data_IF_799389217885
#
_entry.id   IF_799389217885
#
_cell.length_a   1.000
_cell.length_b   1.000
_cell.length_c   1.000
_cell.angle_alpha   90.00
_cell.angle_beta   90.00
_cell.angle_gamma   90.00
#
_symmetry.space_group_name_H-M   'P 1'
#
loop_
_entity.id
_entity.type
_entity.pdbx_description
1 polymer ?
#
# COMPACT_ATOMS: atom_id res chain seq x y z
N UNK A 1 0.16 3.41 5.09
CA UNK A 1 -0.85 4.20 6.15
C UNK A 1 -0.60 5.33 6.80
N UNK A 2 0.29 6.46 6.60
CA UNK A 2 0.23 7.72 6.81
C UNK A 2 -0.78 8.28 5.78
N UNK A 3 -0.29 8.24 4.09
CA UNK A 3 -1.52 8.58 3.46
C UNK A 3 -3.11 8.69 3.27
N UNK A 4 -2.78 7.22 3.81
CA UNK A 4 -4.74 6.45 3.90
C UNK A 4 -5.24 7.39 5.34
N UNK A 5 -4.59 7.68 6.20
CA UNK A 5 -4.97 8.62 7.38
C UNK A 5 -4.90 10.05 7.72
N UNK A 6 -4.51 10.47 6.23
CA UNK A 6 -4.10 12.06 6.23
C UNK A 6 -4.87 11.93 4.78
N UNK A 7 -5.77 11.13 4.42
CA UNK A 7 -6.72 10.80 2.67
C UNK A 7 -8.33 11.44 3.35
N UNK A 8 -9.20 11.57 2.87
CA UNK A 8 -10.43 11.82 3.00
C UNK A 8 -11.41 11.14 3.61
N UNK A 9 -10.84 9.75 3.64
CA UNK A 9 -11.70 8.86 4.93
C UNK A 9 -11.09 8.83 5.81
N UNK A 10 -9.72 9.15 6.11
CA UNK A 10 -8.76 9.71 7.61
C UNK A 10 -9.26 10.24 9.04
N UNK A 11 -9.89 11.26 8.14
CA UNK A 11 -11.12 12.14 8.80
C UNK A 11 -12.35 11.67 9.40
N UNK A 12 -12.42 11.17 8.76
CA UNK A 12 -13.80 10.01 8.69
C UNK A 12 -14.13 8.99 9.98
N UNK A 13 -12.67 9.14 10.78
CA UNK A 13 -12.38 7.39 11.72
C UNK A 13 -11.96 8.06 12.64
N UNK A 14 -12.15 7.80 13.82
CA UNK A 14 -11.20 7.71 15.26
C UNK A 14 -10.59 6.11 15.19
N UNK A 15 -8.88 6.69 15.28
CA UNK A 15 -7.65 5.74 15.55
C UNK A 15 -7.94 5.25 16.84
N UNK A 16 -7.84 3.99 17.16
CA UNK A 16 -7.24 3.60 18.45
C UNK A 16 -5.53 2.90 18.28
N UNK A 17 -4.75 3.69 18.74
CA UNK A 17 -3.33 2.88 18.75
C UNK A 17 -3.26 1.93 19.92
N UNK A 18 -3.28 0.68 19.93
CA UNK A 18 -3.08 0.27 21.58
C UNK A 18 -2.06 -0.59 20.92
N UNK A 19 -1.09 -0.41 22.33
CA UNK A 19 0.12 -1.04 22.17
C UNK A 19 0.28 -2.22 23.45
N UNK A 20 1.31 -3.19 23.39
CA UNK A 20 1.28 -4.19 24.25
C UNK A 20 2.81 -3.89 24.87
N UNK A 21 3.58 -2.95 24.32
CA UNK A 21 4.59 -2.52 24.99
C UNK A 21 4.67 -1.20 26.00
N UNK A 22 3.94 -0.52 25.29
CA UNK A 22 4.40 0.38 26.48
C UNK A 22 3.38 1.81 25.74
N UNK A 23 3.14 2.43 26.93
CA UNK A 23 2.59 4.05 26.30
C UNK A 23 2.93 5.06 25.64
N UNK A 24 4.31 4.78 25.86
CA UNK A 24 5.21 5.35 24.93
C UNK A 24 5.39 5.08 23.25
N UNK A 25 5.13 4.22 23.87
CA UNK A 25 5.67 3.00 22.07
C UNK A 25 4.03 3.43 21.03
N UNK A 26 3.17 3.40 22.29
CA UNK A 26 1.67 4.15 21.03
C UNK A 26 2.09 5.15 20.87
N UNK A 27 2.14 6.21 21.35
CA UNK A 27 2.78 7.86 21.28
C UNK A 27 3.43 7.82 19.96
N UNK A 28 4.53 7.16 20.19
CA UNK A 28 5.27 7.38 18.97
C UNK A 28 4.85 6.65 17.82
N UNK A 29 4.21 5.85 17.77
CA UNK A 29 3.29 5.34 16.23
C UNK A 29 1.92 6.27 16.09
N UNK A 30 1.11 6.78 17.00
CA UNK A 30 0.25 7.82 16.74
C UNK A 30 1.30 8.90 15.69
N UNK A 31 2.30 9.02 16.22
CA UNK A 31 2.68 10.52 15.92
C UNK A 31 3.91 10.29 14.44
N UNK A 32 4.26 9.36 14.66
CA UNK A 32 5.13 8.69 13.13
C UNK A 32 3.85 8.33 12.21
N UNK A 33 2.89 7.93 12.13
CA UNK A 33 1.78 7.83 11.51
C UNK A 33 1.00 8.69 11.33
N UNK A 34 0.90 9.79 12.23
CA UNK A 34 0.52 11.42 12.33
C UNK A 34 -1.11 11.32 11.62
N UNK A 35 -1.48 9.99 12.70
CA UNK A 35 -3.23 9.86 13.18
C UNK A 35 -3.98 11.22 13.41
N UNK A 36 -4.84 11.46 12.74
CA UNK A 36 -5.70 13.13 13.03
C UNK A 36 -5.77 13.31 14.06
N UNK A 37 -7.04 11.64 14.21
CA UNK A 37 -8.04 11.51 15.76
C UNK A 37 -7.28 10.13 16.28
N UNK A 38 -6.23 10.49 17.07
CA UNK A 38 -6.16 9.09 17.64
C UNK A 38 -6.01 9.12 19.26
N UNK A 39 -6.41 7.69 19.47
CA UNK A 39 -6.08 7.63 21.02
C UNK A 39 -5.27 6.86 21.25
N UNK A 40 -4.25 6.69 22.13
CA UNK A 40 -3.15 6.08 22.38
C UNK A 40 -2.96 5.16 23.70
N UNK A 41 -3.31 3.93 23.44
CA UNK A 41 -3.75 2.66 24.59
C UNK A 41 -2.44 2.00 24.77
N UNK A 42 -2.42 1.75 26.10
CA UNK A 42 -1.45 0.70 26.41
C UNK A 42 -2.10 -0.55 27.01
N UNK A 43 -1.52 -1.43 26.69
CA UNK A 43 -2.13 -3.41 27.95
C UNK A 43 -1.21 -3.46 28.67
N UNK A 44 -1.31 -3.28 30.19
CA UNK A 44 -0.29 -3.62 30.54
C UNK A 44 -0.12 -5.19 31.18
N UNK A 45 -0.76 -5.69 31.02
CA UNK A 45 -1.37 -7.22 31.30
C UNK A 45 -1.61 -7.86 30.00
N UNK A 46 -0.38 -9.06 29.60
CA UNK A 46 -1.10 -9.37 28.38
C UNK A 46 -2.05 -10.57 28.22
N UNK A 47 -3.05 -10.95 29.63
CA UNK A 47 -4.14 -11.27 30.19
C UNK A 47 -4.93 -10.67 29.30
N UNK A 48 -4.96 -9.04 29.42
CA UNK A 48 -5.98 -8.21 29.36
C UNK A 48 -5.97 -8.22 27.64
N UNK A 49 -5.27 -8.83 26.45
CA UNK A 49 -5.66 -8.13 25.24
C UNK A 49 -6.47 -9.40 24.60
N UNK A 50 -7.43 -9.12 23.98
CA UNK A 50 -8.37 -9.26 23.11
C UNK A 50 -7.76 -10.66 22.73
N UNK A 51 -8.57 -11.27 22.53
CA UNK A 51 -8.35 -12.70 21.63
C UNK A 51 -9.26 -12.86 21.01
N UNK A 52 -9.39 -11.88 20.07
CA UNK A 52 -10.05 -11.95 18.93
C UNK A 52 -9.52 -10.40 18.13
N UNK A 53 -10.02 -10.70 16.77
CA UNK A 53 -8.95 -9.53 15.55
C UNK A 53 -8.12 -10.23 15.48
N UNK A 54 -7.57 -8.73 14.80
CA UNK A 54 -6.16 -8.98 13.94
C UNK A 54 -5.61 -6.88 14.66
N UNK A 55 -4.36 -7.21 15.15
CA UNK A 55 -3.92 -5.64 15.73
C UNK A 55 -2.59 -5.61 14.75
N UNK A 56 -2.02 -4.15 14.56
CA UNK A 56 -0.78 -4.00 13.85
C UNK A 56 -0.22 -4.30 12.95
N UNK A 57 0.67 -4.85 12.28
CA UNK A 57 0.88 -4.48 10.99
C UNK A 57 0.54 -5.79 10.23
N UNK A 58 -0.45 -7.42 10.91
CA UNK A 58 -1.32 -7.41 10.03
C UNK A 58 -2.41 -7.19 9.96
N UNK A 59 -2.93 -5.60 10.34
CA UNK A 59 -4.61 -5.38 9.91
C UNK A 59 -4.84 -4.76 10.75
N UNK A 60 -6.17 -4.19 10.83
CA UNK A 60 -6.85 -3.47 11.47
C UNK A 60 -8.46 -4.20 12.11
N UNK A 61 -8.96 -3.96 13.28
CA UNK A 61 -10.24 -4.04 13.83
C UNK A 61 -11.15 -2.73 13.09
N UNK A 62 -11.95 -2.93 13.08
CA UNK A 62 -12.82 -1.78 12.51
C UNK A 62 -14.53 -1.73 13.01
N UNK A 63 -14.94 -0.78 14.05
CA UNK A 63 -15.99 -0.74 14.96
C UNK A 63 -16.81 0.66 13.96
N UNK A 64 -18.26 0.49 14.03
CA UNK A 64 -19.06 1.33 13.80
C UNK A 64 -18.94 2.67 15.05
N UNK A 65 -19.85 3.87 14.72
CA UNK A 65 -20.03 4.91 15.62
C UNK A 65 -21.03 4.44 17.25
N UNK A 66 -21.77 2.89 17.09
CA UNK A 66 -22.28 2.33 18.44
C UNK A 66 -21.21 1.67 18.80
N UNK A 67 -19.66 1.18 18.48
CA UNK A 67 -19.09 -0.02 18.64
C UNK A 67 -19.03 -1.14 18.56
N UNK A 68 -19.92 -1.23 17.27
CA UNK A 68 -20.11 -2.96 16.61
C UNK A 68 -18.82 -2.89 15.71
N UNK A 69 -18.93 -4.09 15.82
CA UNK A 69 -18.17 -4.71 14.75
C UNK A 69 -18.13 -4.75 13.69
N UNK A 70 -18.14 -4.11 12.83
CA UNK A 70 -18.36 -3.45 10.98
C UNK A 70 -16.95 -4.92 10.63
N UNK A 71 -16.11 -5.38 11.18
CA UNK A 71 -14.99 -6.19 10.90
C UNK A 71 -13.92 -6.77 11.64
N UNK A 72 -13.84 -7.65 12.60
CA UNK A 72 -12.94 -8.09 13.68
C UNK A 72 -11.62 -8.25 12.52
N UNK A 73 -11.35 -8.28 11.18
CA UNK A 73 -9.82 -8.73 10.87
C UNK A 73 -10.21 -8.23 9.36
N UNK A 74 -9.43 -6.69 8.90
CA UNK A 74 -8.98 -6.47 7.79
C UNK A 74 -8.41 -7.22 6.72
N UNK A 75 -8.06 -7.21 5.95
CA UNK A 75 -6.70 -7.50 4.72
C UNK A 75 -5.44 -7.09 5.40
N UNK A 76 -4.30 -7.99 5.98
CA UNK A 76 -3.32 -7.49 6.60
C UNK A 76 -2.41 -6.97 5.28
N UNK A 77 -2.11 -5.73 5.85
CA UNK A 77 -0.87 -5.11 5.11
C UNK A 77 0.47 -5.87 4.64
N UNK A 78 1.34 -6.48 5.51
CA UNK A 78 2.17 -7.65 5.08
C UNK A 78 2.10 -8.99 4.60
N UNK A 79 0.50 -8.87 4.02
CA UNK A 79 0.42 -10.18 2.96
C UNK A 79 -0.01 -9.42 1.28
N UNK A 80 -0.95 -8.51 1.65
CA UNK A 80 -1.58 -7.58 0.51
C UNK A 80 -0.99 -5.84 0.36
N UNK A 81 -0.52 -6.09 1.00
CA UNK A 81 0.51 -4.62 -0.08
C UNK A 81 -0.66 -3.73 0.02
N UNK A 82 -0.98 -2.48 -0.70
CA UNK A 82 -1.59 -1.42 -0.35
C UNK A 82 -3.10 -1.80 -0.86
N UNK A 83 -3.35 -3.39 -1.27
CA UNK A 83 -5.19 -3.81 -1.34
C UNK A 83 -5.74 -3.53 -0.26
N UNK A 84 -4.24 -3.82 1.09
CA UNK A 84 -5.22 -3.92 2.04
C UNK A 84 -6.09 -2.74 2.44
N UNK A 85 -5.48 -1.52 1.88
CA UNK A 85 -6.17 -0.46 2.18
C UNK A 85 -7.60 -0.17 1.71
N UNK A 86 -7.53 -0.83 0.46
CA UNK A 86 -8.59 -0.73 -0.51
C UNK A 86 -10.00 -1.58 0.23
N UNK A 87 -9.25 -2.86 0.78
CA UNK A 87 -10.35 -3.36 1.50
C UNK A 87 -11.19 -2.46 2.57
N UNK A 88 -10.10 -2.24 3.37
CA UNK A 88 -10.70 -0.94 4.52
C UNK A 88 -11.23 0.09 4.02
N UNK A 89 -10.95 0.97 3.34
CA UNK A 89 -12.00 2.15 2.55
C UNK A 89 -13.36 1.30 2.28
N UNK A 90 -13.16 0.07 1.53
CA UNK A 90 -14.33 -0.27 0.85
C UNK A 90 -15.37 -0.67 2.43
N UNK A 91 -15.34 -0.97 3.74
CA UNK A 91 -15.88 -1.64 4.80
C UNK A 91 -16.02 0.09 5.50
N UNK A 92 -15.46 0.96 5.46
CA UNK A 92 -15.41 2.49 6.55
C UNK A 92 -16.67 3.00 5.09
N UNK A 93 -16.51 3.35 4.07
CA UNK A 93 -17.47 4.04 3.36
C UNK A 93 -18.72 3.51 3.09
N UNK A 94 -19.02 1.82 3.57
CA UNK A 94 -20.17 1.07 3.53
C UNK A 94 -21.34 1.40 4.89
N UNK A 95 -20.12 1.98 5.88
CA UNK A 95 -20.35 2.27 7.34
C UNK A 95 -20.88 3.88 7.30
N UNK A 96 -20.33 4.41 6.68
CA UNK A 96 -20.54 5.81 6.97
C UNK A 96 -21.81 6.25 6.30
N UNK A 97 -23.06 7.27 7.38
CA UNK A 97 -24.20 7.43 6.76
C UNK A 97 -23.90 8.75 5.78
N UNK A 98 -24.95 7.95 4.44
CA UNK A 98 -24.68 8.73 3.36
C UNK A 98 -25.41 10.61 3.48
N UNK A 99 -24.93 11.50 3.70
CA UNK A 99 -25.48 12.44 3.58
C UNK A 99 -25.22 12.85 2.09
N UNK A 100 -26.03 12.67 0.95
CA UNK A 100 -25.59 12.35 -0.52
C UNK A 100 -24.59 11.67 -1.05
N UNK A 101 -24.80 10.73 -2.26
CA UNK A 101 -23.91 10.10 -2.78
C UNK A 101 -23.19 11.31 -3.13
N UNK A 102 -21.77 11.35 -3.68
CA UNK A 102 -20.98 11.95 -4.36
C UNK A 102 -21.01 11.27 -6.24
N UNK A 103 -21.76 11.24 -6.85
CA UNK A 103 -21.26 10.52 -8.21
C UNK A 103 -20.18 10.05 -8.47
N UNK A 104 -20.12 8.87 -8.68
CA UNK A 104 -18.92 7.88 -8.46
C UNK A 104 -18.45 8.50 -9.97
N UNK A 105 -16.91 8.86 -9.73
CA UNK A 105 -16.10 9.18 -11.27
C UNK A 105 -16.28 8.08 -12.11
N UNK A 106 -15.74 8.97 -13.56
CA UNK A 106 -16.21 7.90 -14.67
C UNK A 106 -15.31 7.02 -14.94
N UNK A 107 -15.62 5.89 -15.23
CA UNK A 107 -14.15 4.58 -14.89
C UNK A 107 -13.28 4.86 -16.52
N UNK A 108 -13.95 5.49 -17.36
CA UNK A 108 -12.79 5.99 -18.28
C UNK A 108 -13.19 7.47 -18.79
N UNK A 109 -12.40 8.63 -19.41
CA UNK A 109 -13.10 9.87 -19.91
C UNK A 109 -13.70 9.90 -21.39
N UNK A 110 -13.48 8.60 -22.02
CA UNK A 110 -14.18 8.60 -23.15
C UNK A 110 -15.74 8.19 -22.93
N UNK A 111 -16.01 7.34 -21.51
CA UNK A 111 -17.06 6.61 -21.74
C UNK A 111 -18.02 7.20 -20.25
N UNK A 112 -19.21 7.45 -20.90
CA UNK A 112 -20.03 8.05 -19.63
C UNK A 112 -20.59 7.15 -18.51
N UNK A 113 -19.77 6.08 -17.83
CA UNK A 113 -20.44 5.16 -17.17
C UNK A 113 -19.02 4.79 -16.04
N UNK A 114 -20.24 4.85 -14.84
CA UNK A 114 -19.34 4.70 -13.56
C UNK A 114 -19.73 3.52 -12.42
N UNK A 115 -18.90 3.00 -11.73
CA UNK A 115 -19.02 2.07 -10.78
C UNK A 115 -20.91 2.08 -10.03
N UNK A 116 -21.29 0.71 -10.37
CA UNK A 116 -22.63 0.77 -9.51
C UNK A 116 -23.33 1.41 -10.81
N UNK A 117 -23.46 1.91 -12.33
CA UNK A 117 -24.15 2.43 -13.02
C UNK A 117 -24.70 1.62 -13.44
N UNK A 118 -26.12 1.22 -14.23
CA UNK A 118 -27.25 0.35 -14.29
C UNK A 118 -26.70 0.30 -15.95
N UNK A 119 -27.00 -0.45 -16.61
CA UNK A 119 -26.73 -1.25 -17.56
C UNK A 119 -27.37 -1.58 -18.70
N UNK A 120 -28.08 -2.04 -19.96
CA UNK A 120 -27.94 -2.69 -20.74
C UNK A 120 -27.43 -3.58 -21.54
N UNK A 121 -27.10 -5.17 -21.96
CA UNK A 121 -26.11 -5.33 -22.94
C UNK A 121 -26.74 -5.67 -24.08
N UNK A 122 -25.84 -5.50 -25.43
CA UNK A 122 -26.88 -5.28 -26.77
C UNK A 122 -25.07 -5.59 -27.34
N UNK A 123 -25.72 -6.07 -28.88
CA UNK A 123 -24.52 -6.17 -29.62
C UNK A 123 -23.39 -7.58 -29.67
N UNK A 124 -23.97 -8.51 -28.28
CA UNK A 124 -22.69 -9.63 -28.05
C UNK A 124 -22.90 -10.52 -29.08
N UNK A 125 -21.71 -10.56 -29.73
CA UNK A 125 -21.78 -11.59 -30.98
C UNK A 125 -21.66 -13.35 -30.35
N UNK A 126 -20.21 -13.58 -29.42
CA UNK A 126 -19.89 -14.39 -28.69
C UNK A 126 -20.99 -15.22 -27.67
N UNK A 127 -21.94 -14.27 -27.16
CA UNK A 127 -23.11 -14.83 -26.57
C UNK A 127 -24.09 -14.18 -26.69
N UNK A 128 -25.17 -14.45 -27.58
CA UNK A 128 -26.12 -13.64 -27.76
C UNK A 128 -26.87 -13.66 -26.78
N UNK A 129 -27.13 -14.79 -25.96
CA UNK A 129 -28.56 -15.06 -24.75
C UNK A 129 -28.13 -14.29 -23.70
N UNK A 130 -27.34 -13.09 -23.88
CA UNK A 130 -27.29 -11.96 -23.00
C UNK A 130 -27.20 -10.93 -23.05
N UNK A 131 -27.98 -10.66 -24.49
CA UNK A 131 -28.45 -9.40 -24.93
C UNK A 131 -29.47 -9.05 -24.40
N UNK A 132 -30.18 -7.77 -24.40
CA UNK A 132 -31.33 -7.32 -23.79
C UNK A 132 -31.14 -7.35 -21.98
N UNK A 133 -30.08 -7.95 -21.86
CA UNK A 133 -30.33 -8.21 -20.02
C UNK A 133 -29.64 -7.03 -19.69
N UNK A 134 -30.00 -6.69 -18.44
CA UNK A 134 -29.56 -5.68 -17.25
C UNK A 134 -28.48 -6.04 -16.30
N UNK A 135 -27.44 -5.49 -16.26
CA UNK A 135 -26.56 -5.79 -15.28
C UNK A 135 -26.07 -4.09 -14.30
N UNK A 136 -25.04 -4.30 -13.49
CA UNK A 136 -24.18 -3.36 -13.05
C UNK A 136 -22.97 -3.34 -13.23
N UNK A 137 -22.43 -1.88 -13.71
CA UNK A 137 -20.99 -2.23 -14.02
C UNK A 137 -20.00 -1.86 -12.89
N UNK A 138 -18.97 -2.94 -13.07
CA UNK A 138 -18.29 -3.06 -11.90
C UNK A 138 -16.75 -2.16 -12.24
N UNK A 139 -16.31 -2.14 -13.44
CA UNK A 139 -15.13 -1.80 -13.27
C UNK A 139 -14.91 -1.64 -14.85
N UNK A 140 -13.79 -0.93 -15.80
CA UNK A 140 -13.43 -0.85 -16.94
C UNK A 140 -11.36 -1.46 -16.89
N UNK A 141 -11.44 -2.48 -17.57
CA UNK A 141 -10.12 -2.68 -17.97
C UNK A 141 -9.57 -2.11 -18.88
N UNK A 142 -8.63 -0.72 -18.42
CA UNK A 142 -7.74 -0.40 -19.70
C UNK A 142 -6.84 -1.54 -20.40
N UNK A 143 -6.20 -2.84 -19.51
CA UNK A 143 -5.31 -3.51 -20.62
C UNK A 143 -6.39 -4.12 -21.16
N UNK A 144 -7.30 -4.71 -21.03
CA UNK A 144 -8.27 -5.41 -22.29
C UNK A 144 -9.32 -4.53 -23.14
N UNK A 145 -9.57 -3.22 -22.86
CA UNK A 145 -10.15 -2.19 -23.19
C UNK A 145 -12.32 -2.83 -23.10
N UNK A 146 -12.01 -3.33 -22.16
CA UNK A 146 -13.41 -3.57 -21.69
C UNK A 146 -14.46 -3.39 -20.71
N UNK A 147 -15.24 -3.75 -20.31
CA UNK A 147 -16.21 -3.05 -18.89
C UNK A 147 -16.52 -5.26 -18.54
N UNK A 148 -16.39 -4.88 -17.17
CA UNK A 148 -16.93 -5.99 -16.61
C UNK A 148 -18.29 -5.58 -15.65
N UNK A 149 -19.13 -6.17 -16.28
CA UNK A 149 -20.87 -5.76 -15.84
C UNK A 149 -21.57 -7.14 -15.07
N UNK A 150 -21.67 -7.13 -13.75
CA UNK A 150 -22.82 -7.70 -13.05
C UNK A 150 -24.41 -8.00 -13.78
N UNK A 151 -24.51 -9.44 -14.36
CA UNK A 151 -26.08 -9.60 -14.70
C UNK A 151 -26.68 -9.48 -13.63
N UNK A 152 -27.78 -8.73 -13.05
CA UNK A 152 -29.01 -8.56 -12.43
C UNK A 152 -28.99 -9.64 -12.05
N UNK A 153 -30.04 -10.69 -13.64
CA UNK A 153 -30.51 -11.88 -13.13
C UNK A 153 -30.13 -13.23 -12.79
N UNK A 154 -28.28 -13.34 -12.63
CA UNK A 154 -27.68 -14.33 -12.32
C UNK A 154 -26.91 -13.98 -11.48
N UNK A 155 -26.32 -12.37 -11.06
CA UNK A 155 -24.96 -12.14 -10.19
C UNK A 155 -23.70 -12.61 -10.68
N UNK A 156 -23.71 -13.28 -11.88
CA UNK A 156 -22.42 -13.58 -13.00
C UNK A 156 -21.52 -12.23 -13.36
N UNK A 157 -20.43 -12.14 -13.05
CA UNK A 157 -19.82 -11.35 -13.89
C UNK A 157 -19.30 -11.49 -15.39
N UNK A 158 -19.22 -10.50 -16.38
CA UNK A 158 -18.96 -10.69 -17.79
C UNK A 158 -18.26 -9.78 -18.20
N UNK A 159 -17.21 -9.82 -19.36
CA UNK A 159 -16.33 -8.83 -20.08
C UNK A 159 -16.90 -8.45 -21.21
N UNK A 160 -17.54 -7.28 -21.32
CA UNK A 160 -18.14 -6.54 -22.93
C UNK A 160 -17.31 -5.67 -23.28
N UNK A 161 -17.37 -5.24 -24.43
CA UNK A 161 -16.93 -4.20 -25.25
C UNK A 161 -18.28 -3.16 -24.62
N UNK A 162 -17.22 -1.60 -24.52
CA UNK A 162 -17.98 -0.26 -24.42
C UNK A 162 -19.34 -0.49 -25.47
N UNK A 163 -18.95 -0.76 -26.68
CA UNK A 163 -20.37 -0.95 -27.71
C UNK A 163 -21.03 -1.76 -27.93
N UNK A 164 -20.89 -3.05 -26.66
CA UNK A 164 -22.21 -3.94 -26.22
C UNK A 164 -22.62 -3.13 -24.74
N UNK A 165 -23.08 -1.93 -24.55
CA UNK A 165 -23.25 -1.69 -23.04
C UNK A 165 -23.67 -0.03 -23.24
N UNK A 166 -25.16 0.07 -23.15
CA UNK A 166 -25.82 0.89 -22.92
C UNK A 166 -26.16 1.84 -21.69
N UNK A 167 -26.63 2.90 -21.48
CA UNK A 167 -27.17 3.31 -20.01
C UNK A 167 -28.54 2.57 -20.07
N UNK A 168 -28.94 2.46 -18.85
CA UNK A 168 -30.37 2.04 -18.45
C UNK A 168 -31.23 3.30 -18.01
N UNK A 169 -32.09 3.94 -18.80
CA UNK A 169 -32.44 5.26 -18.47
C UNK A 169 -33.30 5.10 -16.84
N UNK A 170 -33.24 5.90 -16.00
CA UNK A 170 -33.48 6.01 -14.59
C UNK A 170 -35.33 6.55 -14.81
N UNK A 171 -36.21 5.64 -14.32
CA UNK A 171 -38.04 6.11 -14.61
C UNK A 171 -37.98 7.82 -14.30
N UNK A 172 -38.63 8.45 -14.63
CA UNK A 172 -39.10 9.80 -13.67
C UNK A 172 -40.18 9.42 -12.85
N UNK A 173 -39.83 9.30 -11.87
CA UNK A 173 -40.46 9.19 -10.51
C UNK A 173 -41.18 10.89 -10.12
N UNK A 174 -42.41 11.24 -10.15
CA UNK A 174 -42.70 12.36 -10.14
C UNK A 174 -43.61 13.07 -8.80
N UNK A 175 -44.03 14.51 -8.47
CA UNK A 175 -44.76 14.62 -7.90
C UNK A 175 -43.97 15.19 -6.56
N UNK A 176 -44.20 16.95 -6.76
CA UNK A 176 -44.96 17.78 -7.18
C UNK A 176 -44.89 19.40 -6.62
N UNK A 177 -45.44 20.58 -7.57
CA UNK A 177 -45.44 21.96 -7.17
C UNK A 177 -44.83 22.57 -6.01
N UNK A 178 -43.62 23.12 -6.99
CA UNK A 178 -44.61 25.18 -6.88
C UNK A 178 -44.09 25.69 -7.97
N UNK A 179 -45.12 26.79 -8.06
CA UNK A 179 -45.48 27.77 -9.40
C UNK A 179 -44.96 28.94 -9.29
N UNK A 180 -44.28 28.97 -10.11
CA UNK A 180 -43.78 30.30 -11.71
C UNK A 180 -43.18 31.26 -10.57
N UNK A 181 -42.50 31.89 -11.36
CA UNK A 181 -42.30 33.26 -12.16
C UNK A 181 -41.67 33.37 -13.32
N UNK A 182 -41.65 34.31 -14.17
CA UNK A 182 -41.54 34.13 -15.78
C UNK A 182 -40.96 35.66 -15.76
N UNK A 183 -39.52 35.71 -16.77
CA UNK A 183 -39.32 36.91 -17.54
C UNK A 183 -38.80 38.03 -16.41
N UNK A 184 -37.63 38.37 -16.86
CA UNK A 184 -36.88 39.18 -18.01
C UNK A 184 -35.86 39.68 -18.34
N UNK A 185 -34.72 39.83 -19.42
CA UNK A 185 -33.75 40.89 -20.19
C UNK A 185 -32.50 41.59 -18.81
N UNK A 186 -31.41 40.84 -19.39
CA UNK A 186 -30.76 41.45 -19.70
C UNK A 186 -29.28 42.43 -19.45
N UNK A 187 -28.24 41.83 -19.84
CA UNK A 187 -26.63 43.27 -20.13
C UNK A 187 -25.86 42.30 -18.89
N UNK A 188 -24.91 42.45 -19.23
CA UNK A 188 -23.31 42.82 -19.59
C UNK A 188 -22.67 43.13 -18.61
N UNK A 189 -21.06 42.45 -18.10
CA UNK A 189 -20.14 43.21 -18.00
C UNK A 189 -19.59 41.67 -17.07
N UNK A 190 -18.43 40.70 -18.07
CA UNK A 190 -16.89 41.60 -18.05
C UNK A 190 -16.04 42.17 -16.70
N UNK A 191 -15.70 41.09 -16.40
CA UNK A 191 -14.27 40.66 -15.59
C UNK A 191 -13.58 39.76 -15.58
N UNK A 192 -12.49 38.94 -16.04
CA UNK A 192 -11.47 39.14 -16.35
C UNK A 192 -10.35 38.94 -14.63
N UNK A 193 -10.66 37.84 -14.91
CA UNK A 193 -9.54 37.14 -14.26
C UNK A 193 -8.93 35.75 -14.58
N UNK A 194 -7.30 36.09 -14.86
CA UNK A 194 -6.39 34.74 -15.75
C UNK A 194 -6.13 33.66 -15.18
N UNK A 195 -6.91 32.87 -16.02
CA UNK A 195 -6.34 31.31 -15.93
C UNK A 195 -4.79 31.16 -16.08
N UNK A 196 -3.76 30.85 -15.28
CA UNK A 196 -2.47 29.95 -15.60
C UNK A 196 -2.66 29.08 -15.65
N UNK A 197 -2.31 29.31 -17.46
CA UNK A 197 -2.47 27.60 -18.61
C UNK A 197 -0.92 27.21 -18.09
N UNK A 198 -0.65 26.14 -16.99
CA UNK A 198 0.08 25.10 -16.60
C UNK A 198 0.20 24.04 -17.92
N UNK A 199 1.02 24.01 -18.88
CA UNK A 199 1.29 23.04 -19.73
C UNK A 199 2.64 22.75 -18.66
N UNK A 200 2.57 21.56 -18.48
CA UNK A 200 4.22 20.96 -17.72
C UNK A 200 2.97 19.55 -17.96
N UNK A 201 3.53 18.82 -18.99
CA UNK A 201 5.20 17.98 -19.31
C UNK A 201 5.38 17.06 -17.72
N UNK A 202 5.42 15.79 -17.87
CA UNK A 202 6.38 14.94 -17.14
C UNK A 202 7.27 15.63 -16.19
N UNK A 203 6.87 15.22 -14.85
CA UNK A 203 7.76 14.86 -13.59
C UNK A 203 7.49 13.61 -13.09
N UNK A 204 8.44 12.76 -13.58
CA UNK A 204 9.03 11.69 -12.51
C UNK A 204 9.88 12.60 -11.70
N UNK A 205 9.29 13.03 -10.27
CA UNK A 205 10.25 13.05 -9.71
C UNK A 205 10.91 11.99 -9.19
N UNK A 206 12.34 12.14 -9.44
CA UNK A 206 13.46 11.15 -8.55
C UNK A 206 12.93 11.44 -6.87
N UNK A 207 12.58 10.04 -6.50
CA UNK A 207 12.69 9.85 -4.89
C UNK A 207 13.80 9.02 -5.09
N UNK A 208 14.91 9.38 -5.35
CA UNK A 208 16.41 8.82 -4.66
C UNK A 208 15.98 8.57 -2.97
N UNK A 209 15.72 7.10 -2.85
CA UNK A 209 15.62 6.71 -1.27
C UNK A 209 17.09 7.02 -0.73
N UNK A 210 17.27 7.68 0.85
CA UNK A 210 18.50 7.93 1.24
C UNK A 210 18.07 7.06 2.18
N UNK A 211 19.84 6.99 2.46
CA UNK A 211 20.31 5.98 3.25
C UNK A 211 19.49 6.00 5.19
N UNK A 212 18.97 5.10 5.57
CA UNK A 212 17.84 5.69 6.93
C UNK A 212 18.82 5.81 8.10
N UNK A 213 19.69 6.56 8.34
CA UNK A 213 20.58 6.73 9.07
C UNK A 213 20.56 5.35 10.43
N UNK A 214 21.56 6.10 11.51
CA UNK A 214 21.36 5.20 12.93
C UNK A 214 19.89 5.14 13.71
N UNK A 215 19.64 3.84 14.12
CA UNK A 215 18.36 3.25 15.41
C UNK A 215 19.55 3.12 16.72
N UNK A 216 20.59 3.88 17.15
CA UNK A 216 21.15 3.57 18.44
C UNK A 216 21.87 2.55 18.66
N UNK A 217 21.78 1.32 17.43
CA UNK A 217 22.78 0.31 18.08
C UNK A 217 24.08 -0.31 16.83
N UNK A 218 25.05 0.25 17.71
CA UNK A 218 25.83 0.34 16.84
C UNK A 218 26.61 -1.09 15.46
N UNK A 219 26.39 -2.13 16.39
CA UNK A 219 26.22 -3.29 15.47
C UNK A 219 25.20 -3.49 14.48
N UNK A 220 23.86 -2.66 14.56
CA UNK A 220 22.65 -2.99 13.85
C UNK A 220 22.77 -2.29 13.05
N UNK A 221 23.60 -0.71 13.12
CA UNK A 221 24.14 0.55 12.25
C UNK A 221 24.97 0.04 11.35
N UNK A 222 26.07 -1.12 12.04
CA UNK A 222 26.90 -1.34 10.72
C UNK A 222 26.44 -2.42 9.56
N UNK A 223 25.36 -3.35 9.79
CA UNK A 223 24.45 -4.28 9.55
C UNK A 223 23.78 -3.32 8.00
N UNK A 224 23.28 -2.50 8.76
CA UNK A 224 22.22 -1.62 8.06
C UNK A 224 23.33 -0.82 6.81
N UNK A 225 24.60 -0.07 7.30
CA UNK A 225 25.80 0.22 6.55
C UNK A 225 25.56 -0.98 4.86
N UNK A 226 26.03 -1.74 5.45
CA UNK A 226 26.38 -2.92 4.88
C UNK A 226 25.32 -3.59 3.99
N UNK A 227 23.91 -3.36 3.98
CA UNK A 227 22.55 -3.70 3.57
C UNK A 227 22.66 -2.33 2.35
N UNK A 228 22.65 -1.26 3.05
CA UNK A 228 22.46 -0.15 2.29
C UNK A 228 24.02 -0.11 1.17
N UNK A 229 24.96 -0.32 1.38
CA UNK A 229 26.54 -0.61 0.42
C UNK A 229 26.14 -1.29 -0.92
N UNK A 230 25.15 -2.55 -0.78
CA UNK A 230 24.79 -3.74 -1.08
C UNK A 230 23.54 -3.04 -2.23
N UNK A 231 22.53 -2.44 -1.70
CA UNK A 231 21.40 -1.64 -2.24
C UNK A 231 21.74 -0.60 -3.27
N UNK A 232 22.85 0.40 -2.84
CA UNK A 232 23.63 0.99 -3.96
C UNK A 232 24.42 0.66 -5.15
N UNK A 233 25.24 -0.68 -4.42
CA UNK A 233 25.34 -1.36 -5.93
C UNK A 233 24.49 -1.86 -6.95
N UNK A 234 23.36 -2.23 -6.12
CA UNK A 234 22.11 -2.88 -7.00
C UNK A 234 21.73 -1.76 -7.75
N UNK A 235 21.46 -0.48 -7.34
CA UNK A 235 21.18 0.53 -8.01
C UNK A 235 22.44 0.92 -9.37
N UNK A 236 23.40 1.30 -9.21
CA UNK A 236 24.43 1.26 -10.24
C UNK A 236 24.65 0.14 -11.20
N UNK A 237 24.45 -0.95 -10.90
CA UNK A 237 24.11 -2.02 -12.06
C UNK A 237 22.79 -2.23 -12.81
N UNK A 238 21.67 -1.02 -11.96
CA UNK A 238 20.46 -0.73 -13.16
C UNK A 238 20.82 0.26 -13.71
N UNK A 239 21.21 1.25 -13.23
CA UNK A 239 21.50 2.32 -14.18
C UNK A 239 22.38 2.12 -15.54
N UNK A 240 23.21 0.99 -15.07
CA UNK A 240 24.45 0.55 -16.56
C UNK A 240 25.29 1.47 -15.88
N UNK A 241 25.79 2.09 -15.08
CA UNK A 241 27.47 2.13 -14.54
C UNK A 241 27.86 1.83 -13.75
N UNK A 242 27.10 0.26 -13.11
CA UNK A 242 27.68 -0.99 -12.79
C UNK A 242 28.80 -1.62 -14.24
N UNK A 243 29.96 -1.27 -12.98
CA UNK A 243 31.53 -2.11 -14.21
C UNK A 243 31.59 -3.69 -13.43
N UNK A 244 30.37 -3.67 -12.60
CA UNK A 244 31.31 -5.15 -11.81
C UNK A 244 30.50 -6.33 -12.78
N UNK A 245 31.03 -7.45 -13.28
CA UNK A 245 30.33 -8.52 -14.28
C UNK A 245 29.52 -9.31 -13.61
N UNK A 246 28.83 -8.90 -12.53
CA UNK A 246 28.32 -9.68 -12.33
C UNK A 246 26.52 -9.30 -12.43
N UNK A 247 26.40 -7.90 -13.00
CA UNK A 247 25.16 -7.19 -13.24
C UNK A 247 24.16 -7.33 -12.37
N UNK A 248 22.97 -6.86 -12.80
CA UNK A 248 21.38 -6.95 -11.72
C UNK A 248 21.52 -8.16 -11.07
N UNK A 249 21.18 -8.82 -11.40
CA UNK A 249 21.21 -10.52 -10.90
C UNK A 249 21.47 -10.54 -9.50
N UNK A 250 22.85 -10.49 -10.33
CA UNK A 250 24.41 -11.13 -8.86
C UNK A 250 24.29 -9.57 -7.88
N UNK A 251 24.02 -8.77 -8.19
CA UNK A 251 23.35 -7.46 -6.85
C UNK A 251 22.55 -7.72 -6.32
N UNK A 252 21.35 -8.19 -7.11
CA UNK A 252 19.99 -8.40 -6.12
C UNK A 252 20.21 -9.97 -5.55
N UNK A 253 21.13 -11.25 -5.78
CA UNK A 253 21.40 -11.78 -4.86
C UNK A 253 22.25 -11.56 -3.50
N UNK A 254 23.19 -10.61 -3.67
CA UNK A 254 24.02 -10.00 -2.57
C UNK A 254 23.24 -8.99 -1.59
N UNK A 255 21.57 -8.44 -2.24
CA UNK A 255 21.09 -7.56 -1.31
C UNK A 255 20.03 -8.76 -0.57
N UNK A 256 20.01 -9.60 -0.87
CA UNK A 256 18.66 -10.73 -0.27
C UNK A 256 19.72 -11.31 1.10
N UNK A 257 20.99 -11.81 0.12
CA UNK A 257 22.05 -12.05 1.20
C UNK A 257 22.32 -11.61 2.92
N UNK A 258 22.76 -10.00 2.17
CA UNK A 258 23.54 -9.23 3.26
C UNK A 258 21.75 -8.70 4.16
N UNK A 259 20.57 -8.81 3.90
CA UNK A 259 19.40 -8.55 4.41
C UNK A 259 18.78 -9.93 4.71
N UNK A 260 18.97 -11.14 4.77
CA UNK A 260 18.39 -11.87 5.10
C UNK A 260 19.85 -12.33 6.61
N UNK A 261 20.85 -12.16 6.49
CA UNK A 261 21.73 -12.82 7.72
C UNK A 261 21.41 -11.04 8.62
N UNK A 262 21.19 -10.11 8.33
CA UNK A 262 21.07 -8.72 9.22
C UNK A 262 19.45 -9.10 9.65
N UNK A 263 18.47 -9.32 9.45
CA UNK A 263 17.27 -10.03 9.74
C UNK A 263 17.59 -11.12 10.71
N UNK A 264 18.05 -12.11 10.50
CA UNK A 264 18.18 -13.20 11.31
C UNK A 264 19.30 -12.82 12.63
N UNK A 265 20.12 -12.00 12.89
CA UNK A 265 21.04 -11.35 13.97
C UNK A 265 19.45 -10.20 14.81
N UNK A 266 19.60 -9.59 14.10
CA UNK A 266 18.41 -8.50 14.43
C UNK A 266 16.89 -9.45 15.47
N UNK A 267 16.59 -10.30 14.50
CA UNK A 267 15.20 -11.36 15.30
C UNK A 267 16.09 -11.93 16.36
N UNK A 268 17.32 -12.48 16.71
CA UNK A 268 17.94 -12.99 17.77
C UNK A 268 18.07 -11.95 18.82
N UNK A 269 18.50 -10.75 18.35
CA UNK A 269 18.62 -9.78 19.50
C UNK A 269 17.62 -9.04 20.15
N UNK A 270 16.15 -9.29 19.58
CA UNK A 270 14.85 -9.17 19.85
C UNK A 270 14.82 -10.24 20.97
N UNK A 271 14.55 -11.04 20.70
CA UNK A 271 13.93 -12.60 21.31
C UNK A 271 15.48 -12.14 22.76
N UNK A 272 16.46 -12.05 22.64
CA UNK A 272 17.42 -12.00 23.77
C UNK A 272 17.40 -10.62 24.80
N UNK A 273 16.97 -9.81 24.18
CA UNK A 273 16.63 -8.77 24.98
C UNK A 273 14.98 -8.65 25.15
N UNK A 274 14.60 -9.95 24.92
CA UNK A 274 12.75 -9.74 25.63
C UNK A 274 12.52 -8.71 25.30
N UNK A 275 12.40 -8.20 24.17
CA UNK A 275 11.58 -7.19 23.09
C UNK A 275 10.63 -7.67 22.80
N UNK A 276 9.66 -7.03 22.36
CA UNK A 276 8.17 -7.36 21.90
C UNK A 276 7.33 -8.46 22.14
N UNK A 277 7.83 -9.26 23.64
CA UNK A 277 7.08 -10.26 24.39
C UNK A 277 7.82 -12.16 23.09
N UNK A 278 6.95 -12.74 23.86
CA UNK A 278 7.39 -13.71 23.54
C UNK A 278 6.18 -14.42 22.19
N UNK A 279 7.61 -15.07 21.17
CA UNK A 279 7.16 -15.26 19.49
C UNK A 279 6.22 -15.84 19.37
N UNK A 280 6.00 -17.11 20.78
CA UNK A 280 5.00 -17.97 20.87
C UNK A 280 3.11 -17.52 21.20
N UNK A 281 3.37 -16.35 21.44
CA UNK A 281 2.33 -15.92 22.34
C UNK A 281 1.38 -14.91 20.44
N UNK A 282 0.09 -15.04 20.48
CA UNK A 282 -1.06 -14.25 19.50
C UNK A 282 -0.42 -13.34 18.72
N UNK A 283 0.22 -12.10 19.76
CA UNK A 283 -0.15 -10.87 19.12
C UNK A 283 1.69 -10.59 19.99
N UNK A 284 2.44 -11.00 19.95
CA UNK A 284 4.09 -10.61 19.76
C UNK A 284 4.93 -9.73 18.62
N UNK A 285 5.28 -8.61 18.74
CA UNK A 285 5.78 -7.83 18.22
C UNK A 285 7.06 -8.23 17.24
N UNK A 286 7.71 -9.05 18.38
CA UNK A 286 8.45 -9.98 17.21
C UNK A 286 8.61 -10.89 16.23
N UNK A 287 6.74 -11.66 16.48
CA UNK A 287 6.28 -12.13 15.65
C UNK A 287 5.61 -11.13 13.80
N UNK A 288 5.55 -9.86 14.50
CA UNK A 288 5.13 -9.04 13.78
C UNK A 288 6.61 -8.58 13.01
N UNK A 289 7.76 -8.76 13.44
CA UNK A 289 8.80 -8.06 12.72
C UNK A 289 9.44 -9.13 11.64
N UNK A 290 9.57 -10.18 12.07
CA UNK A 290 9.97 -11.34 11.34
C UNK A 290 8.59 -11.32 10.17
N UNK A 291 7.55 -11.50 10.43
CA UNK A 291 6.97 -11.57 8.57
C UNK A 291 6.92 -10.30 8.16
N UNK A 292 7.80 -9.03 8.46
CA UNK A 292 7.83 -7.82 7.50
C UNK A 292 9.55 -8.40 6.77
N UNK A 293 10.52 -8.84 7.31
CA UNK A 293 11.28 -9.78 6.92
C UNK A 293 11.28 -10.74 6.43
N UNK A 294 10.19 -11.77 6.10
CA UNK A 294 9.81 -12.28 5.37
C UNK A 294 8.85 -11.92 3.98
N UNK A 295 8.29 -10.81 4.39
CA UNK A 295 7.78 -9.84 3.21
C UNK A 295 8.85 -9.70 2.40
N UNK A 296 9.67 -8.58 3.03
CA UNK A 296 10.50 -7.90 2.39
C UNK A 296 11.84 -9.01 1.32
N UNK A 297 12.15 -10.68 1.91
CA UNK A 297 12.76 -11.19 1.18
C UNK A 297 12.08 -12.28 0.40
N UNK A 298 10.60 -12.42 0.25
CA UNK A 298 9.87 -12.58 -0.58
C UNK A 298 9.95 -11.92 -1.98
N UNK A 299 9.59 -10.51 -1.90
CA UNK A 299 9.62 -9.11 -2.88
C UNK A 299 10.86 -9.55 -3.37
N UNK A 300 12.25 -9.24 -2.90
CA UNK A 300 13.19 -9.52 -3.21
C UNK A 300 13.27 -10.33 -4.31
N UNK A 301 12.65 -12.15 -4.16
CA UNK A 301 12.75 -13.40 -4.69
C UNK A 301 11.70 -13.32 -6.12
N UNK A 302 10.47 -12.57 -6.09
CA UNK A 302 9.80 -12.30 -7.13
C UNK A 302 10.33 -11.88 -8.09
N UNK A 303 11.31 -10.49 -7.91
CA UNK A 303 11.81 -9.75 -8.13
C UNK A 303 13.13 -10.56 -9.16
N UNK A 304 13.89 -11.05 -8.39
CA UNK A 304 14.80 -11.90 -9.23
C UNK A 304 14.13 -13.04 -10.08
N UNK A 305 13.57 -13.53 -9.78
CA UNK A 305 11.85 -14.58 -10.84
C UNK A 305 11.65 -13.95 -12.04
N UNK A 306 11.12 -12.25 -11.79
CA UNK A 306 10.35 -11.87 -12.59
C UNK A 306 11.72 -11.34 -13.99
N UNK A 307 12.67 -10.95 -13.46
CA UNK A 307 14.07 -10.54 -14.51
C UNK A 307 14.44 -11.59 -14.61
N UNK A 308 14.36 -13.47 -14.63
CA UNK A 308 15.25 -14.13 -14.77
C UNK A 308 14.67 -14.87 -16.12
N UNK A 309 12.85 -14.90 -15.79
CA UNK A 309 11.76 -15.21 -16.70
C UNK A 309 12.04 -14.74 -18.33
N UNK A 310 12.44 -13.42 -18.05
CA UNK A 310 12.41 -12.96 -19.57
C UNK A 310 13.02 -13.49 -20.87
N UNK A 311 12.48 -13.69 -21.72
CA UNK A 311 12.92 -15.66 -22.85
C UNK A 311 14.36 -15.22 -23.30
N UNK A 312 15.09 -15.34 -23.55
CA UNK A 312 16.50 -15.77 -24.32
C UNK A 312 16.11 -15.18 -25.84
N UNK A 313 16.45 -13.50 -25.77
CA UNK A 313 16.49 -13.34 -26.81
C UNK A 313 16.94 -13.62 -27.94
N UNK A 314 16.82 -14.18 -29.35
CA UNK A 314 17.53 -14.83 -30.64
C UNK A 314 17.76 -13.92 -31.58
N UNK A 315 18.93 -12.82 -31.28
CA UNK A 315 19.00 -11.83 -31.94
C UNK A 315 20.59 -11.66 -31.73
N UNK A 316 21.36 -11.13 -33.22
CA UNK A 316 22.71 -11.24 -33.65
C UNK A 316 23.38 -10.16 -32.54
N UNK A 317 24.35 -9.93 -32.51
CA UNK A 317 25.45 -8.87 -31.92
C UNK A 317 25.29 -7.39 -31.86
N UNK A 318 24.27 -6.98 -32.14
CA UNK A 318 23.92 -5.41 -32.60
C UNK A 318 23.17 -4.65 -32.29
N UNK A 319 21.99 -5.88 -31.56
CA UNK A 319 20.77 -5.48 -31.19
C UNK A 319 20.79 -5.30 -29.62
N UNK A 320 22.32 -5.60 -28.85
CA UNK A 320 22.21 -5.85 -27.28
C UNK A 320 22.06 -4.60 -26.66
N UNK A 321 22.44 -3.39 -26.93
CA UNK A 321 22.44 -2.04 -26.53
C UNK A 321 21.12 -1.43 -26.64
N UNK A 322 20.45 -1.58 -27.69
CA UNK A 322 19.14 -1.11 -27.43
C UNK A 322 18.18 -1.49 -26.82
N UNK A 323 18.39 -2.83 -26.86
CA UNK A 323 17.59 -3.56 -26.01
C UNK A 323 17.86 -3.68 -24.41
N UNK A 324 19.21 -2.94 -23.84
CA UNK A 324 19.61 -2.98 -22.29
C UNK A 324 19.04 -1.32 -22.00
N UNK A 325 19.26 -0.74 -22.94
CA UNK A 325 18.49 0.59 -23.03
C UNK A 325 16.75 1.02 -22.77
N UNK A 326 15.85 0.06 -23.32
CA UNK A 326 14.56 -0.74 -23.59
C UNK A 326 14.49 -1.48 -21.82
N UNK A 327 14.95 -2.19 -21.08
CA UNK A 327 14.73 -2.52 -19.94
C UNK A 327 15.21 -1.41 -18.68
N UNK A 328 16.57 -0.60 -18.66
CA UNK A 328 17.04 0.04 -18.02
C UNK A 328 15.78 0.85 -16.58
N UNK A 329 14.65 1.75 -17.29
CA UNK A 329 13.76 2.25 -16.61
C UNK A 329 13.15 0.49 -15.63
N UNK A 330 12.97 -0.58 -15.94
CA UNK A 330 12.34 -1.34 -14.76
C UNK A 330 13.36 -2.18 -14.01
N UNK A 331 14.81 -2.23 -14.66
CA UNK A 331 15.72 -2.74 -13.49
C UNK A 331 15.89 -1.55 -12.42
N UNK A 332 15.69 0.09 -12.62
CA UNK A 332 15.87 1.14 -11.81
C UNK A 332 14.51 1.09 -11.15
N UNK A 333 13.44 0.77 -11.51
CA UNK A 333 12.26 0.32 -10.32
C UNK A 333 12.39 -0.67 -9.65
N UNK A 334 13.14 -1.77 -10.09
CA UNK A 334 13.49 -2.87 -9.10
C UNK A 334 14.73 -2.34 -7.79
N UNK A 335 15.40 -1.60 -8.14
CA UNK A 335 16.77 -1.31 -7.16
C UNK A 335 15.18 -0.03 -6.77
N UNK A 336 14.38 0.52 -6.90
CA UNK A 336 13.80 1.45 -5.69
C UNK A 336 13.28 0.97 -5.08
N UNK A 337 12.14 -0.22 -5.49
CA UNK A 337 11.48 -0.87 -4.86
C UNK A 337 12.45 -1.56 -3.76
N UNK A 338 13.35 -1.89 -3.90
CA UNK A 338 14.15 -3.01 -3.27
C UNK A 338 14.97 -1.54 -1.87
N UNK A 339 14.99 -0.46 -2.45
CA UNK A 339 15.61 0.54 -1.39
C UNK A 339 14.39 1.06 -0.32
N UNK A 340 13.31 1.04 -0.97
CA UNK A 340 11.99 1.88 -0.31
C UNK A 340 11.54 0.72 0.35
N UNK A 341 11.48 -1.01 0.63
CA UNK A 341 11.30 -1.55 1.50
C UNK A 341 11.95 -2.18 2.65
N UNK A 342 13.64 -1.73 2.08
CA UNK A 342 14.58 -1.58 3.48
C UNK A 342 14.40 -0.25 4.35
N UNK A 343 14.36 1.03 3.43
CA UNK A 343 14.28 2.10 4.08
C UNK A 343 13.12 2.10 4.90
N UNK A 344 12.14 1.65 4.70
CA UNK A 344 10.54 1.80 5.23
C UNK A 344 10.54 0.45 6.22
N UNK A 345 11.09 -0.41 6.36
CA UNK A 345 11.32 -1.59 6.96
C UNK A 345 12.46 -0.51 8.54
N UNK A 346 13.56 -0.03 8.33
CA UNK A 346 13.71 0.31 9.30
C UNK A 346 13.97 1.50 10.09
N UNK A 347 12.76 2.67 9.46
CA UNK A 347 12.12 3.62 9.83
C UNK A 347 11.25 3.31 11.06
N UNK A 348 10.00 2.30 10.41
CA UNK A 348 9.32 1.83 11.09
C UNK A 348 9.46 0.87 12.28
N UNK A 349 9.87 0.12 11.81
CA UNK A 349 9.90 -1.16 13.14
C UNK A 349 11.63 -0.89 13.87
N UNK A 350 12.89 -0.79 13.32
CA UNK A 350 14.23 -0.73 13.96
C UNK A 350 14.57 0.57 14.52
N UNK A 351 14.31 1.56 14.15
CA UNK A 351 13.91 2.82 15.46
C UNK A 351 13.10 2.72 16.70
N UNK A 352 12.60 1.51 16.64
CA UNK A 352 11.70 1.05 18.00
C UNK A 352 12.52 0.89 19.44
N UNK A 353 13.74 0.10 18.60
CA UNK A 353 15.14 0.17 19.35
C UNK A 353 16.04 1.00 20.15
N UNK A 354 15.99 2.22 19.73
CA UNK A 354 16.53 3.46 20.32
C UNK A 354 16.76 3.55 21.93
N UNK A 355 17.77 3.74 22.33
CA UNK A 355 17.74 3.13 23.99
C UNK A 355 16.68 2.49 24.65
N UNK A 356 16.78 1.21 23.97
CA UNK A 356 15.69 0.03 24.68
C UNK A 356 16.73 -1.44 24.66
N UNK A 357 17.72 -1.67 23.30
CA UNK A 357 18.08 -2.79 23.82
C UNK A 357 19.50 -2.53 24.20
N UNK A 358 19.90 -2.86 25.49
CA UNK A 358 20.43 -2.99 26.92
C UNK A 358 21.73 -3.98 25.98
N UNK A 359 22.51 -3.90 25.42
CA UNK A 359 23.91 -4.73 25.27
C UNK A 359 24.41 -4.46 26.55
N UNK A 360 23.92 -5.49 27.50
CA UNK A 360 24.92 -5.33 28.68
C UNK A 360 26.50 -5.97 28.00
N UNK A 361 27.10 -5.10 27.93
CA UNK A 361 28.97 -5.56 27.92
C UNK A 361 28.92 -5.69 29.11
N UNK A 362 28.77 -6.92 30.13
CA UNK A 362 29.06 -7.28 31.14
C UNK A 362 30.30 -6.47 31.73
N UNK A 363 30.23 -5.75 32.40
CA UNK A 363 31.12 -4.92 33.74
C UNK A 363 31.41 -6.02 34.16
N UNK A 364 32.27 -6.79 34.05
CA UNK A 364 33.21 -7.88 34.99
C UNK A 364 34.26 -6.74 35.51
N UNK A 365 33.46 -5.98 36.62
CA UNK A 365 34.40 -5.12 37.78
C UNK A 365 33.75 -4.91 38.93
N UNK A 366 33.26 -5.85 39.57
CA UNK A 366 33.29 -5.68 41.40
C UNK A 366 33.64 -6.36 42.12
N UNK A 367 34.04 -7.54 41.89
CA UNK A 367 34.32 -8.52 43.35
C UNK A 367 35.09 -7.92 44.33
N UNK A 368 34.37 -6.61 44.95
CA UNK A 368 34.96 -5.94 46.66
C UNK A 368 33.84 -6.71 47.70
N UNK A 369 34.14 -7.89 48.58
CA UNK A 369 34.59 -7.82 49.60
C UNK A 369 33.38 -7.18 50.60
N UNK A 370 32.45 -7.74 51.29
CA UNK A 370 32.38 -7.68 53.04
C UNK A 370 32.13 -8.84 52.88
#
# INVERSE_FOLDING_TARGET
MELWAQGPLGGHVDFLCVCVESLEVALMFGRMFKFQHVTNCWIPNPADMPRYGQLGCSGFVVLDGDGKFLRKKTSAFLQMGEDAFRDLEYVVRRAMPTSTPPTPPLLHADYPYRAGGAVSLDGLKNTPELNGQTGTILNFSTSSGRFQVQLKKSGRSVSVRPCCVAPLEAAPGGGGADVANARSHKKEEKESTKRPRVEEQQQVKETGEKFPGSVGVASMDKEHEMCWAAIEKLRKEASGEGGGGGGVLAALEAVRAEMAEHFAEEEQLMIASGFGGNPETSFSAVTGHKKDHQRILREIVGLQDSLSASPPSCCSNGEEKQQQQQLQPQLQEVARRVALSFTTHVRLFDKLYDGKLNTEEGDADDIQTA
#
